data_IF_308231785765
#
_entry.id   IF_308231785765
#
_cell.length_a   1.000
_cell.length_b   1.000
_cell.length_c   1.000
_cell.angle_alpha   90.00
_cell.angle_beta   90.00
_cell.angle_gamma   90.00
#
_symmetry.space_group_name_H-M   'P 1'
#
loop_
_entity.id
_entity.type
_entity.pdbx_description
1 polymer ?
#
# COMPACT_ATOMS: atom_id res chain seq x y z
N UNK A 1 -35.39 -37.37 -0.74
CA UNK A 1 -33.97 -37.07 -1.45
C UNK A 1 -33.98 -35.36 -1.55
N UNK A 2 -34.95 -35.14 -2.30
CA UNK A 2 -34.66 -33.16 -2.40
C UNK A 2 -34.14 -32.64 -1.09
N UNK A 3 -34.77 -33.28 -0.22
CA UNK A 3 -34.45 -32.27 1.43
C UNK A 3 -33.23 -32.43 1.93
N UNK A 4 -32.49 -33.45 1.96
CA UNK A 4 -31.14 -33.88 2.03
C UNK A 4 -30.07 -32.90 1.54
N UNK A 5 -30.08 -32.76 0.41
CA UNK A 5 -29.40 -31.67 -0.46
C UNK A 5 -29.28 -30.16 -0.30
N UNK A 6 -30.77 -29.49 0.36
CA UNK A 6 -30.29 -28.80 0.29
C UNK A 6 -30.13 -27.72 1.99
N UNK A 7 -30.20 -29.03 2.77
CA UNK A 7 -29.37 -29.09 4.11
C UNK A 7 -28.16 -29.10 3.89
N UNK A 8 -27.70 -30.09 3.21
CA UNK A 8 -25.66 -30.08 2.53
C UNK A 8 -25.88 -28.66 2.07
N UNK A 9 -26.32 -27.89 1.20
CA UNK A 9 -25.88 -26.69 0.77
C UNK A 9 -25.93 -25.58 1.50
N UNK A 10 -26.89 -25.56 2.46
CA UNK A 10 -26.76 -24.36 3.77
C UNK A 10 -25.50 -24.84 4.53
N UNK A 11 -25.56 -25.97 4.92
CA UNK A 11 -24.20 -26.48 5.58
C UNK A 11 -22.74 -25.62 5.08
N UNK A 12 -22.79 -25.86 3.98
CA UNK A 12 -21.76 -25.71 2.59
C UNK A 12 -21.12 -24.24 2.91
N UNK A 13 -22.45 -23.58 2.37
CA UNK A 13 -22.39 -21.86 2.79
C UNK A 13 -22.15 -21.40 3.56
N UNK A 14 -22.77 -21.88 4.82
CA UNK A 14 -22.03 -21.15 6.32
C UNK A 14 -20.90 -21.65 6.67
N UNK A 15 -20.36 -22.88 5.91
CA UNK A 15 -18.79 -23.15 6.42
C UNK A 15 -17.81 -22.62 5.78
N UNK A 16 -18.27 -22.25 4.34
CA UNK A 16 -17.21 -21.01 3.67
C UNK A 16 -17.82 -19.95 4.11
N UNK A 17 -18.85 -19.32 4.79
CA UNK A 17 -18.92 -18.08 4.84
C UNK A 17 -18.47 -17.66 6.13
N UNK A 18 -17.80 -18.47 7.17
CA UNK A 18 -16.86 -18.37 8.18
C UNK A 18 -15.58 -18.12 7.96
N UNK A 19 -14.83 -18.17 6.53
CA UNK A 19 -13.99 -18.07 6.07
C UNK A 19 -13.20 -16.58 5.78
N UNK A 20 -14.50 -15.87 5.81
CA UNK A 20 -14.13 -14.75 5.06
C UNK A 20 -13.76 -13.83 6.57
N UNK A 21 -13.37 -13.96 7.29
CA UNK A 21 -13.80 -13.11 8.90
C UNK A 21 -12.55 -12.58 9.90
N UNK A 22 -11.50 -12.72 8.79
CA UNK A 22 -9.89 -12.36 9.52
C UNK A 22 -9.32 -11.48 8.32
N UNK A 23 -9.85 -10.30 8.30
CA UNK A 23 -9.00 -8.83 7.55
C UNK A 23 -9.28 -7.90 7.99
N UNK A 24 -9.96 -8.21 9.84
CA UNK A 24 -10.45 -6.85 10.35
C UNK A 24 -9.39 -7.05 11.83
N UNK A 25 -7.95 -6.98 12.01
CA UNK A 25 -7.18 -6.82 12.93
C UNK A 25 -5.85 -6.02 12.69
N UNK A 26 -6.01 -4.64 12.31
CA UNK A 26 -5.67 -3.79 12.42
C UNK A 26 -5.82 -2.52 12.52
N UNK A 27 -6.56 -2.17 12.82
CA UNK A 27 -7.49 -0.70 13.45
C UNK A 27 -7.18 -0.46 14.53
N UNK A 28 -6.13 -1.05 15.12
CA UNK A 28 -5.30 -0.26 16.25
C UNK A 28 -5.26 0.99 15.70
N UNK A 29 -6.45 2.03 16.08
CA UNK A 29 -6.35 3.50 16.35
C UNK A 29 -4.27 3.70 15.58
N UNK A 30 -4.40 3.74 14.62
CA UNK A 30 -3.28 4.44 13.47
C UNK A 30 -3.38 5.96 13.61
N UNK A 31 -3.37 6.61 14.96
CA UNK A 31 -3.33 8.19 14.85
C UNK A 31 -2.29 8.53 14.41
N UNK A 32 -0.69 7.77 13.95
CA UNK A 32 0.25 8.29 13.92
C UNK A 32 0.08 7.45 11.76
N UNK A 33 0.98 8.34 11.01
CA UNK A 33 1.44 8.14 9.47
C UNK A 33 1.73 7.05 9.55
N UNK A 34 1.38 6.04 8.73
CA UNK A 34 1.91 4.25 8.31
C UNK A 34 3.33 4.56 7.92
N UNK A 35 4.18 5.49 7.84
CA UNK A 35 5.43 5.84 8.06
C UNK A 35 6.45 5.77 9.43
N UNK A 36 5.54 5.51 10.40
CA UNK A 36 6.03 6.33 11.67
C UNK A 36 6.64 4.36 12.39
N UNK A 37 5.74 3.77 11.45
CA UNK A 37 6.07 2.18 11.74
C UNK A 37 7.10 1.83 10.81
N UNK A 38 7.41 2.42 9.82
CA UNK A 38 8.49 1.83 8.80
C UNK A 38 10.00 2.41 9.61
N UNK A 39 10.14 3.30 10.70
CA UNK A 39 11.89 3.61 11.05
C UNK A 39 12.70 2.36 11.41
N UNK A 40 12.00 1.22 12.21
CA UNK A 40 13.15 0.54 12.12
C UNK A 40 13.43 -0.11 11.13
N UNK A 41 12.55 -0.92 9.89
CA UNK A 41 12.82 -1.40 8.93
C UNK A 41 14.06 -0.19 7.74
N UNK A 42 13.46 0.67 8.08
CA UNK A 42 14.60 2.08 7.14
C UNK A 42 15.76 2.12 8.13
N UNK A 43 15.58 2.28 9.13
CA UNK A 43 17.56 2.07 9.82
C UNK A 43 18.02 0.61 9.54
N UNK A 44 16.96 -0.69 9.89
CA UNK A 44 17.60 -1.81 9.51
C UNK A 44 18.61 -2.14 8.21
N UNK A 45 17.55 -1.83 6.83
CA UNK A 45 18.00 -1.51 5.59
C UNK A 45 18.83 -0.80 4.58
N UNK A 46 18.42 0.52 5.12
CA UNK A 46 19.10 1.64 4.44
C UNK A 46 20.13 2.39 5.46
N UNK A 47 20.23 2.02 6.59
CA UNK A 47 21.28 2.13 7.58
C UNK A 47 22.66 2.51 6.94
N UNK A 48 23.25 1.79 6.53
CA UNK A 48 24.60 2.29 5.22
C UNK A 48 24.49 3.69 4.52
N UNK A 49 23.36 3.82 4.26
CA UNK A 49 22.78 5.37 3.92
C UNK A 49 23.25 6.39 4.92
N UNK A 50 24.19 6.34 5.82
CA UNK A 50 23.81 7.12 6.81
C UNK A 50 23.50 8.82 5.95
N UNK A 51 22.97 9.37 7.24
CA UNK A 51 22.29 10.69 6.37
C UNK A 51 21.98 10.90 4.92
N UNK A 52 21.92 10.04 4.26
CA UNK A 52 21.27 9.98 3.14
C UNK A 52 20.01 10.97 3.14
N UNK A 53 19.92 11.76 1.82
CA UNK A 53 18.24 12.60 1.80
C UNK A 53 17.10 11.69 2.12
N UNK A 54 16.22 12.14 1.85
CA UNK A 54 14.74 11.57 1.98
C UNK A 54 14.57 11.51 0.73
N UNK A 55 15.18 11.72 -0.63
CA UNK A 55 15.12 10.73 -1.53
C UNK A 55 15.52 9.51 -1.47
N UNK A 56 17.31 9.40 -1.36
CA UNK A 56 18.19 8.29 -1.30
C UNK A 56 17.43 7.10 0.01
N UNK A 57 16.65 7.33 0.58
CA UNK A 57 16.11 6.60 2.08
C UNK A 57 14.74 6.29 1.68
N UNK A 58 13.91 6.68 0.79
CA UNK A 58 12.60 6.56 -0.02
C UNK A 58 13.27 5.31 -1.01
N UNK A 59 13.95 5.40 -2.03
CA UNK A 59 14.12 4.65 -3.26
C UNK A 59 14.72 3.60 -2.38
N UNK A 60 15.74 3.46 -1.56
CA UNK A 60 16.34 2.39 -0.88
C UNK A 60 15.29 1.50 -0.50
N UNK A 61 13.90 2.06 0.55
CA UNK A 61 12.65 1.43 0.62
C UNK A 61 12.59 0.65 -0.21
N UNK A 62 12.00 1.62 -1.50
CA UNK A 62 11.64 0.60 -2.46
C UNK A 62 11.76 -0.14 -2.97
N UNK A 63 13.32 -0.29 -2.92
CA UNK A 63 14.22 -1.23 -3.58
C UNK A 63 14.03 -2.68 -2.87
N UNK A 64 14.05 -2.43 -1.11
CA UNK A 64 13.97 -3.78 -0.65
C UNK A 64 12.75 -3.63 0.27
N UNK A 65 11.28 -3.39 -0.51
CA UNK A 65 10.15 -3.72 -0.07
C UNK A 65 9.92 -5.47 0.01
N UNK A 66 10.60 -6.34 -0.30
CA UNK A 66 10.09 -7.53 -0.32
C UNK A 66 10.58 -8.18 1.19
N UNK A 67 11.34 -7.13 1.68
CA UNK A 67 12.77 -7.27 2.91
C UNK A 67 12.28 -6.54 4.22
N UNK A 68 11.06 -5.72 4.16
CA UNK A 68 10.07 -5.14 4.74
C UNK A 68 9.26 -5.93 5.94
N UNK A 69 9.97 -5.80 7.57
CA UNK A 69 8.99 -6.92 8.38
C UNK A 69 7.68 -6.34 8.07
N UNK A 70 7.52 -5.02 8.84
CA UNK A 70 6.26 -4.86 9.20
C UNK A 70 5.33 -4.71 8.33
N UNK A 71 4.38 -5.13 8.29
CA UNK A 71 3.27 -5.64 7.14
C UNK A 71 2.54 -4.31 6.63
N UNK A 72 2.14 -3.48 7.54
CA UNK A 72 1.66 -1.88 7.05
C UNK A 72 2.80 -1.44 6.06
N UNK A 73 4.19 -1.01 6.55
CA UNK A 73 4.84 -0.25 6.29
C UNK A 73 5.52 -1.30 4.60
N UNK A 74 5.17 -2.79 4.42
CA UNK A 74 5.53 -3.50 3.23
C UNK A 74 4.36 -3.11 2.46
N UNK A 75 2.96 -2.34 2.96
CA UNK A 75 1.74 -2.78 2.40
C UNK A 75 1.78 -1.10 1.52
N UNK A 76 2.11 -0.52 1.77
CA UNK A 76 2.23 0.84 1.45
C UNK A 76 3.73 0.85 1.03
N UNK A 77 4.64 0.17 0.88
CA UNK A 77 5.57 0.86 -0.25
C UNK A 77 5.15 -0.23 -1.30
N UNK A 78 4.74 -1.37 -0.97
CA UNK A 78 4.21 -2.55 -2.27
C UNK A 78 3.26 -1.64 -3.38
N UNK A 79 1.81 -0.72 -2.77
CA UNK A 79 1.05 0.42 -2.93
C UNK A 79 1.90 1.36 -3.78
N UNK A 80 2.99 1.84 -3.13
CA UNK A 80 3.82 3.02 -4.02
C UNK A 80 4.36 2.72 -5.12
N UNK A 81 5.24 1.67 -5.05
CA UNK A 81 5.94 0.84 -6.03
C UNK A 81 4.93 0.74 -7.67
N UNK A 82 3.91 0.18 -7.09
CA UNK A 82 2.62 0.02 -8.39
C UNK A 82 2.53 1.48 -8.24
N UNK A 83 1.84 1.94 -7.93
CA UNK A 83 1.52 3.10 -8.00
C UNK A 83 2.51 4.67 -8.61
N UNK A 84 3.84 4.32 -8.57
CA UNK A 84 5.28 4.80 -8.89
C UNK A 84 5.49 4.47 -10.47
N UNK A 85 5.37 3.05 -10.76
CA UNK A 85 5.24 2.17 -12.12
C UNK A 85 4.18 2.93 -13.23
N UNK A 86 2.92 3.34 -12.69
CA UNK A 86 1.88 3.53 -13.27
C UNK A 86 1.86 5.40 -13.46
N UNK A 87 2.58 5.71 -12.39
CA UNK A 87 2.46 7.72 -12.20
C UNK A 87 4.01 7.75 -13.68
N UNK A 88 5.43 6.76 -13.81
CA UNK A 88 6.13 6.84 -14.96
C UNK A 88 5.87 7.00 -16.10
N UNK A 89 4.60 6.03 -16.61
CA UNK A 89 3.59 6.24 -17.76
C UNK A 89 2.82 7.31 -17.83
N UNK A 90 2.50 8.02 -16.89
CA UNK A 90 1.89 9.40 -16.94
C UNK A 90 2.18 10.55 -17.42
N UNK A 91 3.60 10.56 -16.15
CA UNK A 91 4.06 11.56 -16.17
C UNK A 91 5.36 10.94 -15.75
N UNK A 92 6.37 10.82 -17.07
CA UNK A 92 7.62 10.90 -17.07
C UNK A 92 8.84 11.65 -16.53
N UNK A 93 8.74 12.50 -16.54
CA UNK A 93 9.45 13.46 -15.81
C UNK A 93 9.65 13.79 -14.35
N UNK A 94 8.79 12.83 -13.64
CA UNK A 94 8.83 13.57 -12.18
C UNK A 94 8.27 12.20 -11.32
N UNK A 95 8.52 11.01 -10.95
CA UNK A 95 8.46 9.94 -9.93
C UNK A 95 9.80 9.54 -9.41
N UNK A 96 10.48 10.70 -8.52
CA UNK A 96 11.87 10.65 -7.77
C UNK A 96 11.32 10.55 -6.56
N UNK A 97 10.26 11.18 -5.88
CA UNK A 97 10.21 11.47 -4.65
C UNK A 97 8.85 10.76 -4.94
N UNK A 98 8.10 10.96 -3.24
CA UNK A 98 6.79 10.17 -2.59
C UNK A 98 6.06 11.39 -3.41
N UNK A 99 6.59 12.83 -3.37
CA UNK A 99 5.04 13.16 -3.61
C UNK A 99 5.07 13.75 -4.88
N UNK A 100 6.13 13.58 -5.65
CA UNK A 100 5.80 13.66 -7.45
C UNK A 100 5.14 12.84 -7.75
N UNK A 101 5.11 11.11 -7.48
CA UNK A 101 4.20 10.49 -7.58
C UNK A 101 2.66 10.56 -7.29
N UNK A 102 2.45 11.12 -6.00
CA UNK A 102 1.37 11.72 -5.55
C UNK A 102 0.80 12.98 -6.82
N UNK A 103 1.00 13.97 -6.71
CA UNK A 103 1.00 14.51 -7.20
C UNK A 103 0.75 14.45 -8.94
N UNK A 104 1.39 13.81 -9.68
CA UNK A 104 1.16 13.21 -10.84
C UNK A 104 -0.27 12.52 -10.89
N UNK A 105 -0.72 11.62 -9.81
CA UNK A 105 -1.62 10.98 -9.72
C UNK A 105 -2.60 11.28 -9.50
N UNK A 106 -2.73 12.55 -8.64
CA UNK A 106 -3.85 13.81 -8.52
C UNK A 106 -4.39 14.91 -9.97
N UNK A 107 -3.08 15.02 -10.60
CA UNK A 107 -3.73 15.60 -11.83
C UNK A 107 -4.06 15.13 -12.54
N UNK A 108 -4.12 13.23 -12.99
CA UNK A 108 -4.33 12.05 -13.83
C UNK A 108 -5.92 11.67 -13.93
N UNK A 109 -5.96 11.74 -15.19
CA UNK A 109 -7.37 10.56 -15.41
C UNK A 109 -7.88 9.58 -14.10
N UNK A 110 -8.54 9.29 -13.42
CA UNK A 110 -8.83 8.46 -13.14
C UNK A 110 -8.44 6.98 -13.54
N UNK A 111 -9.09 7.29 -14.74
CA UNK A 111 -9.32 5.70 -15.92
C UNK A 111 -7.83 5.02 -16.77
N UNK A 112 -6.97 6.38 -16.53
CA UNK A 112 -5.51 6.21 -17.15
C UNK A 112 -4.74 5.85 -15.84
N UNK A 113 -4.97 5.62 -14.65
CA UNK A 113 -4.40 5.19 -13.50
C UNK A 113 -4.32 3.29 -13.72
N UNK A 114 -3.36 2.91 -13.26
CA UNK A 114 -3.17 1.47 -13.48
C UNK A 114 -4.65 0.77 -12.27
N UNK A 115 -4.65 -0.55 -12.32
CA UNK A 115 -5.80 -0.92 -11.94
C UNK A 115 -5.00 -1.65 -10.32
N UNK A 116 -4.26 -2.01 -10.60
CA UNK A 116 -3.08 -2.07 -9.68
C UNK A 116 -2.62 -1.07 -8.66
N UNK A 117 -2.32 0.15 -9.36
CA UNK A 117 -2.14 1.08 -8.50
C UNK A 117 -3.36 1.63 -7.49
N UNK A 118 -4.52 1.71 -7.85
CA UNK A 118 -6.12 2.02 -7.80
C UNK A 118 -6.20 0.76 -6.28
N UNK A 119 -5.67 0.37 -6.90
CA UNK A 119 -6.49 -1.24 -5.82
C UNK A 119 -5.42 -1.63 -4.58
N UNK A 120 -4.33 -0.39 -4.46
CA UNK A 120 -3.29 -0.54 -3.09
C UNK A 120 -3.16 0.67 -2.33
N UNK A 121 -2.87 -0.11 -1.56
CA UNK A 121 -2.90 1.00 0.07
C UNK A 121 -2.65 2.33 -0.02
N UNK A 122 -1.41 2.43 -0.40
CA UNK A 122 -1.25 4.03 -0.39
C UNK A 122 -1.99 4.74 -1.65
N UNK A 123 -2.89 4.02 -2.61
CA UNK A 123 -3.68 5.15 -3.22
C UNK A 123 -4.39 5.13 -2.80
N UNK A 124 -5.61 4.42 -1.93
CA UNK A 124 -6.40 4.05 -0.73
C UNK A 124 -6.18 5.50 0.07
N UNK A 125 -5.20 5.88 1.13
CA UNK A 125 -4.91 5.98 1.95
C UNK A 125 -4.36 7.68 1.61
N UNK A 126 -3.73 7.78 0.18
CA UNK A 126 -2.89 9.07 0.25
C UNK A 126 -3.62 9.92 -0.62
N UNK A 127 -3.94 9.08 -1.85
CA UNK A 127 -3.77 9.53 -3.54
C UNK A 127 -5.97 10.01 -3.35
N UNK A 128 -6.43 8.79 -2.74
CA UNK A 128 -7.77 9.24 -3.09
C UNK A 128 -8.29 9.87 -1.86
N UNK A 129 -7.93 10.12 -0.92
CA UNK A 129 -8.05 11.12 0.41
C UNK A 129 -7.97 12.61 -0.30
N UNK A 130 -6.75 12.91 -0.75
CA UNK A 130 -5.65 14.26 -1.07
C UNK A 130 -5.05 14.00 0.10
N UNK A 131 -5.30 13.58 0.86
CA UNK A 131 -3.93 13.49 2.20
C UNK A 131 -2.80 13.05 2.26
N UNK A 132 -2.05 13.96 1.70
CA UNK A 132 -0.68 13.79 1.61
C UNK A 132 0.14 14.29 2.60
N UNK A 133 -0.15 13.50 3.90
CA UNK A 133 0.72 14.20 4.94
C UNK A 133 2.05 14.25 4.89
N UNK A 134 2.74 15.59 5.10
CA UNK A 134 4.04 15.87 5.14
C UNK A 134 5.27 14.31 5.48
N UNK A 135 5.35 13.92 4.59
CA UNK A 135 7.11 13.31 4.58
C UNK A 135 7.68 13.95 5.45
N UNK A 136 7.89 13.99 6.52
CA UNK A 136 9.29 14.77 7.78
C UNK A 136 10.39 13.81 7.66
#
# INVERSE_FOLDING_TARGET
>A
MRRFLVAVLVVVLLACGAWFEQAEAADGSLSGHPLSHCRDDRERLCSASGRASGNAQFNCMLRQQAKIKNAVCRSWYGGLSACRKSAASLCPSRVNKVRDVWNCLLGAKRSKISPQCKASYFYAKEVATKDLRPYA
#
